data_IF_957187802580
#
_entry.id   IF_957187802580
#
_cell.length_a   1.000
_cell.length_b   1.000
_cell.length_c   1.000
_cell.angle_alpha   90.00
_cell.angle_beta   90.00
_cell.angle_gamma   90.00
#
_symmetry.space_group_name_H-M   'P 1'
#
loop_
_entity.id
_entity.type
_entity.pdbx_description
1 polymer ?
#
# COMPACT_ATOMS: atom_id res chain seq x y z
N UNK A 1 -16.56 11.25 3.22
CA UNK A 1 -16.60 10.47 5.14
C UNK A 1 -15.31 11.31 5.63
N UNK A 2 -14.31 11.61 5.25
CA UNK A 2 -12.75 11.85 6.19
C UNK A 2 -13.06 13.38 6.38
N UNK A 3 -14.03 14.30 5.92
CA UNK A 3 -14.08 15.57 6.12
C UNK A 3 -14.49 15.78 7.40
N UNK A 4 -15.43 15.10 7.68
CA UNK A 4 -17.00 14.72 8.74
C UNK A 4 -16.15 14.09 9.65
N UNK A 5 -15.13 12.96 9.57
CA UNK A 5 -14.55 11.78 10.71
C UNK A 5 -13.63 13.20 11.23
N UNK A 6 -12.75 13.88 10.03
CA UNK A 6 -11.64 14.66 11.04
C UNK A 6 -12.25 15.83 11.80
N UNK A 7 -13.69 16.04 11.25
CA UNK A 7 -14.29 17.15 12.63
C UNK A 7 -14.99 16.78 13.55
N UNK A 8 -15.90 15.75 13.94
CA UNK A 8 -16.41 14.75 14.62
C UNK A 8 -14.92 14.40 15.94
N UNK A 9 -13.70 14.02 15.36
CA UNK A 9 -12.64 13.88 15.99
C UNK A 9 -12.41 14.89 16.80
N UNK A 10 -12.03 16.00 16.23
CA UNK A 10 -11.57 17.79 16.64
C UNK A 10 -12.70 17.72 17.56
N UNK A 11 -13.49 17.35 18.09
CA UNK A 11 -14.86 18.40 18.90
C UNK A 11 -13.82 17.90 20.30
N UNK A 12 -13.17 16.84 20.90
CA UNK A 12 -12.22 16.41 21.75
C UNK A 12 -10.91 16.58 21.77
N UNK A 13 -10.31 17.63 22.65
CA UNK A 13 -8.55 17.57 22.16
C UNK A 13 -8.22 16.20 22.43
N UNK A 14 -8.18 15.58 23.40
CA UNK A 14 -8.04 14.61 23.90
C UNK A 14 -8.34 12.84 22.88
N UNK A 15 -9.13 13.39 22.34
CA UNK A 15 -9.65 11.94 21.10
C UNK A 15 -8.90 12.38 19.65
N UNK A 16 -8.79 14.37 19.85
CA UNK A 16 -7.83 14.87 18.25
C UNK A 16 -6.76 14.38 18.35
N UNK A 17 -5.94 14.56 19.96
CA UNK A 17 -4.81 14.13 20.04
C UNK A 17 -4.26 12.51 19.58
N UNK A 18 -5.35 11.40 20.30
CA UNK A 18 -4.92 10.16 20.55
C UNK A 18 -5.58 9.66 18.92
N UNK A 19 -5.48 10.57 18.16
CA UNK A 19 -5.87 9.89 16.95
C UNK A 19 -6.07 10.25 15.42
N UNK A 20 -6.07 9.21 14.22
CA UNK A 20 -5.58 10.00 13.46
C UNK A 20 -6.31 8.79 12.48
N UNK A 21 -7.41 9.91 11.25
CA UNK A 21 -7.95 9.32 10.83
C UNK A 21 -7.70 9.34 9.03
N UNK A 22 -7.92 8.06 8.38
CA UNK A 22 -7.32 7.29 7.00
C UNK A 22 -8.25 7.04 6.19
N UNK A 23 -8.93 7.82 5.16
CA UNK A 23 -9.73 8.02 4.51
C UNK A 23 -11.32 7.17 5.31
N UNK A 24 -11.34 5.73 5.63
CA UNK A 24 -12.70 5.21 6.50
C UNK A 24 -12.18 4.55 7.58
N UNK A 25 -10.60 4.58 7.70
CA UNK A 25 -10.10 3.76 8.88
C UNK A 25 -9.75 5.15 10.31
N UNK A 26 -9.65 4.78 11.16
CA UNK A 26 -9.21 5.56 12.62
C UNK A 26 -7.79 4.50 13.18
N UNK A 27 -6.55 4.72 12.82
CA UNK A 27 -5.99 4.55 14.05
C UNK A 27 -5.68 5.30 15.44
N UNK A 28 -5.57 4.60 16.59
CA UNK A 28 -5.86 5.04 17.92
C UNK A 28 -4.55 5.13 18.44
N UNK A 29 -4.18 5.50 19.55
CA UNK A 29 -3.16 5.71 19.88
C UNK A 29 -3.83 5.48 21.34
N UNK A 30 -3.56 3.98 22.02
CA UNK A 30 -4.31 3.82 23.27
C UNK A 30 -3.48 4.20 24.54
N UNK A 31 -1.74 5.02 24.69
CA UNK A 31 -1.26 5.75 25.11
C UNK A 31 -2.24 7.13 25.20
N UNK A 32 -2.62 7.41 24.44
CA UNK A 32 -3.41 9.57 25.14
C UNK A 32 -4.84 8.64 25.17
N UNK A 33 -5.55 7.91 24.49
CA UNK A 33 -6.92 7.77 24.58
C UNK A 33 -7.62 6.08 24.21
N UNK A 34 -8.40 5.65 25.00
CA UNK A 34 -8.70 4.51 24.95
C UNK A 34 -9.46 3.93 23.82
N UNK A 35 -9.51 3.04 23.41
CA UNK A 35 -11.00 2.54 22.12
C UNK A 35 -12.53 3.05 23.01
N UNK A 36 -12.16 2.46 23.49
CA UNK A 36 -13.79 2.98 23.90
C UNK A 36 -14.51 4.59 24.53
N UNK A 37 -13.52 4.78 24.90
CA UNK A 37 -13.74 6.63 24.70
C UNK A 37 -13.77 7.15 23.36
N UNK A 38 -12.92 6.90 22.31
CA UNK A 38 -13.06 7.10 21.07
C UNK A 38 -14.71 6.63 20.49
N UNK A 39 -15.45 5.14 21.10
CA UNK A 39 -16.38 5.07 20.31
C UNK A 39 -16.97 5.72 20.93
N UNK A 40 -17.21 5.67 22.50
CA UNK A 40 -18.40 6.42 23.32
C UNK A 40 -18.78 7.96 22.10
N UNK A 41 -17.54 8.55 21.87
CA UNK A 41 -17.12 10.17 21.15
C UNK A 41 -17.69 10.02 19.69
N UNK A 42 -17.53 8.73 18.99
CA UNK A 42 -18.47 8.88 17.76
C UNK A 42 -19.77 8.83 17.71
N UNK A 43 -19.94 7.80 18.62
CA UNK A 43 -21.57 7.69 18.99
C UNK A 43 -22.48 9.08 19.56
N UNK A 44 -22.05 9.97 20.19
CA UNK A 44 -22.63 11.15 20.54
C UNK A 44 -22.77 12.00 19.12
N UNK A 45 -21.88 11.55 18.02
CA UNK A 45 -22.20 12.07 16.46
C UNK A 45 -23.20 11.30 15.71
N UNK A 46 -23.71 10.20 16.11
CA UNK A 46 -24.61 9.06 15.48
C UNK A 46 -23.19 8.21 14.64
N UNK A 47 -22.22 8.59 14.88
CA UNK A 47 -21.25 7.55 13.95
C UNK A 47 -21.21 6.06 14.92
N UNK A 48 -21.10 4.94 13.83
CA UNK A 48 -20.93 3.70 14.97
C UNK A 48 -19.48 3.26 14.30
N UNK A 49 -18.47 2.49 14.79
CA UNK A 49 -17.46 1.83 14.44
C UNK A 49 -17.69 0.15 14.13
N UNK A 50 -16.89 -0.43 13.88
CA UNK A 50 -16.66 -1.37 14.12
C UNK A 50 -16.10 -1.82 15.61
N UNK A 51 -15.79 -2.99 16.08
CA UNK A 51 -15.21 -3.62 17.08
C UNK A 51 -13.38 -3.18 16.66
N UNK A 52 -12.62 -2.81 17.50
CA UNK A 52 -11.32 -1.93 16.95
C UNK A 52 -10.63 -3.39 17.02
N UNK A 53 -9.47 -2.95 16.19
CA UNK A 53 -8.73 -4.04 15.88
C UNK A 53 -6.97 -3.54 16.39
N UNK A 54 -6.34 -4.44 17.14
CA UNK A 54 -5.38 -3.84 17.36
C UNK A 54 -3.85 -4.52 16.35
N UNK A 55 -3.67 -3.44 15.60
CA UNK A 55 -2.27 -3.57 14.48
C UNK A 55 -1.48 -4.90 14.78
N UNK A 56 -1.18 -4.41 16.17
CA UNK A 56 -0.05 -6.23 16.54
C UNK A 56 -0.82 -7.68 16.06
N UNK A 57 -1.92 -7.76 16.50
CA UNK A 57 -2.49 -9.00 16.55
C UNK A 57 -3.12 -9.63 15.32
N UNK A 58 -2.97 -9.09 13.79
CA UNK A 58 -3.38 -9.32 12.62
C UNK A 58 -3.86 -8.81 11.47
N UNK A 59 -4.46 -7.23 11.90
CA UNK A 59 -5.50 -6.13 11.73
C UNK A 59 -4.96 -5.96 10.23
N UNK A 60 -6.02 -5.57 9.09
CA UNK A 60 -5.86 -4.99 8.34
C UNK A 60 -5.59 -3.50 7.84
N UNK A 61 -4.83 -3.16 7.40
CA UNK A 61 -4.34 -1.73 7.38
C UNK A 61 -4.10 -1.17 5.79
N UNK A 62 -4.19 -0.39 4.88
CA UNK A 62 -4.47 0.23 3.85
C UNK A 62 -3.94 -1.22 3.03
N UNK A 63 -4.66 -1.96 2.68
CA UNK A 63 -4.95 -3.30 2.44
C UNK A 63 -3.96 -4.36 2.46
N UNK A 64 -3.22 -3.90 3.62
CA UNK A 64 -2.01 -4.45 3.91
C UNK A 64 -2.58 -5.23 5.19
N UNK A 65 -1.78 -6.57 5.49
CA UNK A 65 -1.90 -7.45 6.72
C UNK A 65 -0.83 -6.73 7.52
N UNK A 66 -1.22 -6.42 9.06
CA UNK A 66 -0.03 -6.38 9.89
C UNK A 66 0.37 -7.32 10.94
N UNK A 67 1.37 -7.68 11.47
CA UNK A 67 1.38 -8.03 12.54
C UNK A 67 2.65 -7.59 13.31
N UNK A 68 2.19 -8.06 14.93
CA UNK A 68 3.56 -7.90 16.16
C UNK A 68 4.55 -9.42 15.89
N UNK A 69 5.60 -9.11 15.87
CA UNK A 69 6.64 -10.41 15.62
C UNK A 69 7.79 -10.02 16.09
N UNK A 70 8.37 -10.12 17.57
CA UNK A 70 9.91 -9.88 18.04
C UNK A 70 10.20 -8.67 18.27
N UNK A 71 8.58 -7.98 18.80
CA UNK A 71 8.62 -6.40 19.34
C UNK A 71 8.83 -5.86 18.04
N UNK A 72 8.37 -6.03 16.63
CA UNK A 72 8.33 -5.48 15.40
C UNK A 72 7.16 -5.37 14.93
N UNK A 73 6.40 -4.52 13.99
CA UNK A 73 5.60 -4.34 12.92
C UNK A 73 5.99 -5.26 11.55
N UNK A 74 5.46 -6.15 11.43
CA UNK A 74 5.24 -6.29 10.03
C UNK A 74 4.47 -6.68 9.46
N UNK A 75 4.40 -6.10 7.60
CA UNK A 75 3.33 -6.16 7.28
C UNK A 75 3.51 -7.39 5.80
N UNK A 76 2.61 -7.40 5.26
CA UNK A 76 2.63 -8.00 4.09
C UNK A 76 0.87 -7.96 3.26
N UNK A 77 1.32 -8.21 1.90
CA UNK A 77 -0.07 -8.11 1.18
C UNK A 77 -1.39 -9.21 2.00
N UNK A 78 -2.28 -8.71 1.92
CA UNK A 78 -3.57 -9.46 2.38
C UNK A 78 -4.69 -9.90 0.82
N UNK A 79 -4.78 -9.44 0.16
CA UNK A 79 -5.11 -10.26 -1.35
C UNK A 79 -4.05 -11.63 -1.65
N UNK A 80 -4.89 -12.00 -2.09
CA UNK A 80 -4.13 -13.13 -2.87
C UNK A 80 -3.63 -12.97 -4.03
N UNK A 81 -2.71 -13.54 -4.74
CA UNK A 81 -2.52 -13.35 -6.25
C UNK A 81 -2.85 -14.38 -6.86
N UNK A 82 -4.02 -14.17 -7.35
CA UNK A 82 -4.36 -14.72 -8.72
C UNK A 82 -3.25 -15.36 -9.39
N UNK A 83 -3.68 -16.69 -10.13
CA UNK A 83 -3.03 -16.74 -11.58
C UNK A 83 -3.05 -15.91 -12.86
N UNK A 84 -1.85 -15.88 -13.39
CA UNK A 84 -1.06 -14.69 -14.25
C UNK A 84 -2.55 -15.15 -15.29
N UNK A 85 -3.00 -14.38 -15.73
CA UNK A 85 -4.22 -14.53 -16.99
C UNK A 85 -3.66 -15.26 -18.29
N UNK A 86 -4.06 -16.41 -18.42
CA UNK A 86 -3.86 -17.29 -19.72
C UNK A 86 -4.18 -16.81 -20.97
N UNK A 87 -5.10 -15.91 -21.24
CA UNK A 87 -5.52 -15.17 -22.40
C UNK A 87 -5.35 -13.71 -21.97
N UNK A 88 -4.37 -13.12 -22.53
CA UNK A 88 -4.19 -11.66 -22.63
C UNK A 88 -4.70 -10.57 -23.41
N UNK A 89 -5.85 -10.08 -22.59
CA UNK A 89 -6.23 -8.88 -23.23
C UNK A 89 -5.81 -7.55 -22.42
N UNK A 90 -6.19 -6.69 -22.53
CA UNK A 90 -5.73 -5.01 -22.05
C UNK A 90 -6.60 -5.28 -20.99
N UNK A 91 -7.85 -5.48 -20.98
CA UNK A 91 -8.49 -5.59 -19.28
C UNK A 91 -7.81 -6.39 -18.52
N UNK A 92 -7.81 -7.91 -19.19
CA UNK A 92 -7.26 -9.45 -18.19
C UNK A 92 -5.41 -8.71 -17.47
N UNK A 93 -4.51 -8.21 -18.14
CA UNK A 93 -3.76 -7.42 -17.62
C UNK A 93 -3.19 -6.56 -16.92
N UNK A 94 -4.48 -5.37 -17.25
CA UNK A 94 -4.15 -4.42 -16.36
C UNK A 94 -4.94 -4.21 -15.02
N UNK A 95 -6.34 -5.57 -15.06
CA UNK A 95 -6.64 -6.48 -13.80
C UNK A 95 -5.79 -7.27 -13.26
N UNK A 96 -5.20 -7.83 -13.53
CA UNK A 96 -4.07 -8.47 -12.72
C UNK A 96 -3.04 -7.70 -12.44
N UNK A 97 -2.29 -6.59 -13.11
CA UNK A 97 -1.23 -5.81 -12.58
C UNK A 97 -1.93 -4.51 -11.93
N UNK A 98 -3.27 -4.44 -11.46
CA UNK A 98 -4.08 -4.06 -10.07
C UNK A 98 -3.94 -4.65 -8.71
N UNK A 99 -4.18 -5.99 -9.14
CA UNK A 99 -4.37 -6.61 -7.89
C UNK A 99 -2.40 -6.59 -7.48
N UNK A 100 -1.61 -6.70 -8.56
CA UNK A 100 -0.46 -6.72 -7.79
C UNK A 100 0.10 -5.87 -7.23
N UNK A 101 0.03 -3.95 -7.68
CA UNK A 101 -0.01 -3.34 -6.90
C UNK A 101 -0.81 -3.31 -5.87
N UNK A 102 -1.92 -3.26 -5.76
CA UNK A 102 -3.24 -2.84 -4.80
C UNK A 102 -3.02 -1.42 -4.40
N UNK A 103 -3.37 -0.91 -3.31
CA UNK A 103 -3.36 0.53 -3.05
C UNK A 103 -2.47 0.43 -2.15
N UNK A 104 -1.11 -0.11 -2.11
CA UNK A 104 -0.23 -0.27 -1.13
C UNK A 104 0.86 1.24 -1.47
N UNK A 105 1.27 2.14 -0.22
CA UNK A 105 1.76 2.99 -0.65
C UNK A 105 3.24 3.10 -0.69
N UNK A 106 4.02 1.77 -0.36
CA UNK A 106 5.35 1.00 -1.05
C UNK A 106 5.29 0.42 -1.94
N UNK A 107 5.50 -0.10 -2.73
CA UNK A 107 5.73 -1.15 -4.15
C UNK A 107 6.73 -1.53 -4.90
N UNK A 108 7.96 -0.47 -4.60
CA UNK A 108 9.30 -0.73 -5.06
C UNK A 108 9.80 -1.04 -6.30
N UNK A 109 10.39 -2.00 -6.99
CA UNK A 109 10.10 -2.45 -8.52
C UNK A 109 9.23 -2.78 -9.02
N UNK A 110 8.18 -3.25 -8.24
CA UNK A 110 6.95 -3.55 -9.08
C UNK A 110 6.30 -2.10 -9.62
N UNK A 111 6.08 -1.76 -9.01
CA UNK A 111 5.70 0.14 -9.70
C UNK A 111 6.06 -0.10 -10.97
N UNK A 112 7.50 -0.22 -11.14
CA UNK A 112 8.32 -0.12 -12.71
C UNK A 112 7.36 -0.97 -13.34
N UNK A 113 7.95 -2.50 -12.64
CA UNK A 113 7.99 -3.49 -13.45
C UNK A 113 6.21 -3.37 -14.48
N UNK A 114 5.32 -2.93 -13.32
CA UNK A 114 3.52 -2.71 -13.69
C UNK A 114 3.61 -1.72 -14.94
N UNK A 115 3.66 -0.73 -14.82
CA UNK A 115 4.07 0.45 -15.64
C UNK A 115 4.65 0.46 -16.62
N UNK A 116 5.90 -0.43 -16.86
CA UNK A 116 5.98 -0.46 -18.12
C UNK A 116 5.54 -2.03 -18.87
N UNK A 117 4.63 -2.70 -18.43
CA UNK A 117 3.88 -4.14 -18.96
C UNK A 117 2.80 -3.25 -19.27
N UNK A 118 1.90 -2.47 -18.36
CA UNK A 118 1.03 -1.74 -19.08
C UNK A 118 1.02 -0.62 -20.08
N UNK A 119 2.42 -0.01 -20.18
CA UNK A 119 2.56 0.37 -21.55
C UNK A 119 2.76 -0.54 -22.64
N UNK A 120 3.53 -1.31 -22.98
CA UNK A 120 3.54 -2.51 -23.94
C UNK A 120 2.22 -2.86 -24.22
N UNK A 121 1.43 -3.04 -23.52
CA UNK A 121 0.41 -3.62 -23.68
C UNK A 121 -0.61 -2.16 -24.08
N UNK A 122 -0.47 -1.24 -23.90
CA UNK A 122 -1.43 -0.22 -24.66
C UNK A 122 -0.53 0.45 -25.89
N UNK A 123 0.56 -0.35 -26.43
CA UNK A 123 0.55 -0.14 -27.50
C UNK A 123 0.63 -1.30 -28.59
N UNK A 124 0.34 -2.73 -28.09
CA UNK A 124 -0.33 -3.47 -28.48
C UNK A 124 -1.61 -3.67 -28.90
N UNK A 125 -1.70 -2.62 -28.36
CA UNK A 125 -3.86 -2.52 -28.79
C UNK A 125 -4.14 -1.50 -27.96
N UNK A 126 -5.34 -1.13 -28.73
CA UNK A 126 -6.56 0.00 -27.80
C UNK A 126 -7.38 -0.51 -27.54
N UNK A 127 -8.05 -1.33 -27.99
CA UNK A 127 -8.76 -2.38 -28.00
C UNK A 127 -8.93 -2.60 -26.02
N UNK A 128 -9.93 -3.07 -25.15
CA UNK A 128 -10.12 -3.90 -23.69
C UNK A 128 -10.07 -5.04 -23.74
N UNK A 129 -10.83 -5.79 -24.81
CA UNK A 129 -10.94 -6.83 -24.60
C UNK A 129 -10.43 -8.14 -26.22
N UNK A 130 -9.92 -7.45 -26.94
CA UNK A 130 -8.65 -7.86 -27.71
C UNK A 130 -7.95 -8.76 -27.53
N UNK A 131 -7.65 -9.98 -28.06
CA UNK A 131 -6.63 -10.99 -27.67
C UNK A 131 -5.23 -10.35 -28.31
N UNK A 132 -4.08 -10.49 -27.46
CA UNK A 132 -2.88 -10.38 -28.28
C UNK A 132 -1.96 -11.39 -27.79
N UNK A 133 -1.24 -11.31 -28.41
CA UNK A 133 -0.45 -12.88 -28.64
C UNK A 133 1.11 -12.09 -28.70
N UNK A 134 1.66 -11.85 -27.30
CA UNK A 134 2.59 -11.56 -27.46
C UNK A 134 3.58 -12.47 -26.27
N UNK A 135 4.65 -13.25 -26.76
CA UNK A 135 4.70 -14.24 -25.53
C UNK A 135 5.92 -13.32 -24.90
N UNK A 136 6.55 -12.56 -25.45
CA UNK A 136 7.89 -11.83 -24.69
C UNK A 136 6.69 -11.21 -23.34
N UNK A 137 5.47 -10.45 -23.96
CA UNK A 137 4.78 -9.75 -22.85
C UNK A 137 4.39 -10.46 -21.35
N UNK A 138 3.73 -11.96 -22.22
CA UNK A 138 3.42 -12.86 -21.21
C UNK A 138 4.29 -13.34 -20.37
N UNK A 139 5.52 -13.44 -21.17
CA UNK A 139 6.85 -13.72 -19.88
C UNK A 139 7.26 -12.99 -18.85
N UNK A 140 7.50 -11.67 -19.50
CA UNK A 140 7.61 -10.74 -18.39
C UNK A 140 6.33 -10.63 -17.41
N UNK A 141 5.47 -10.91 -17.86
CA UNK A 141 4.31 -10.88 -16.59
C UNK A 141 4.59 -11.68 -15.76
N UNK A 142 4.71 -13.27 -15.75
CA UNK A 142 5.29 -14.05 -15.05
C UNK A 142 5.97 -14.23 -14.55
N UNK A 143 7.36 -13.62 -14.74
CA UNK A 143 8.40 -13.32 -14.34
C UNK A 143 8.45 -11.99 -13.35
N UNK A 144 7.65 -11.20 -13.39
CA UNK A 144 6.91 -10.43 -12.62
C UNK A 144 6.07 -10.58 -11.15
N UNK A 145 5.19 -11.71 -11.70
CA UNK A 145 4.55 -12.47 -10.42
C UNK A 145 5.39 -13.40 -10.04
N UNK A 146 6.10 -14.21 -10.42
CA UNK A 146 6.75 -14.62 -9.74
C UNK A 146 7.64 -14.21 -8.99
N UNK A 147 8.48 -13.30 -9.32
CA UNK A 147 9.63 -12.45 -8.54
C UNK A 147 8.51 -11.34 -7.11
N UNK A 148 7.48 -11.37 -7.34
CA UNK A 148 6.44 -11.01 -6.20
C UNK A 148 6.09 -12.60 -5.65
N UNK A 149 5.99 -13.27 -5.70
CA UNK A 149 5.58 -14.82 -4.72
C UNK A 149 7.22 -14.69 -4.01
N UNK A 150 8.10 -14.76 -4.51
CA UNK A 150 9.05 -14.98 -3.83
C UNK A 150 9.73 -13.92 -3.00
N UNK A 151 9.74 -12.37 -3.61
CA UNK A 151 10.09 -11.13 -2.98
C UNK A 151 9.46 -10.64 -2.91
N UNK A 152 8.09 -10.76 -2.36
CA UNK A 152 7.08 -9.55 -2.34
C UNK A 152 7.42 -7.95 -1.67
N UNK A 153 7.66 -6.91 -2.78
CA UNK A 153 8.10 -5.53 -2.06
C UNK A 153 7.23 -4.70 -1.19
N UNK A 154 6.15 -5.49 -1.19
CA UNK A 154 5.33 -5.20 0.35
C UNK A 154 5.52 -6.07 1.23
N UNK A 155 6.05 -6.52 1.45
CA UNK A 155 6.39 -7.37 2.58
C UNK A 155 7.66 -6.88 3.69
N UNK A 156 7.34 -6.95 4.86
CA UNK A 156 8.45 -6.32 5.65
C UNK A 156 8.28 -5.39 7.16
N UNK A 157 9.44 -4.46 7.05
CA UNK A 157 8.55 -3.51 8.42
C UNK A 157 8.60 -2.25 7.38
N UNK A 158 7.42 -1.32 7.64
CA UNK A 158 7.19 -0.05 7.08
C UNK A 158 7.18 0.96 8.23
N UNK A 159 7.89 0.94 9.49
CA UNK A 159 8.10 1.96 10.58
C UNK A 159 9.54 2.22 10.56
N UNK A 160 9.26 3.46 10.01
CA UNK A 160 11.13 4.61 10.83
C UNK A 160 10.20 5.00 12.53
N UNK A 161 11.25 5.23 13.11
CA UNK A 161 11.70 5.56 14.27
C UNK A 161 11.81 7.43 14.24
N UNK A 162 11.25 8.56 14.64
CA UNK A 162 11.61 9.65 14.40
C UNK A 162 11.38 10.63 14.39
N UNK A 163 11.48 12.04 14.65
CA UNK A 163 10.71 13.01 14.51
C UNK A 163 10.81 13.96 13.31
N UNK A 164 11.98 13.77 12.41
CA UNK A 164 12.59 14.22 11.09
C UNK A 164 13.05 13.05 10.60
N UNK A 165 11.93 13.24 9.22
CA UNK A 165 12.72 12.82 8.20
C UNK A 165 12.70 13.55 6.74
N UNK A 166 13.98 12.91 5.86
CA UNK A 166 14.23 13.71 4.70
C UNK A 166 13.37 12.78 3.68
N UNK A 167 12.59 13.76 3.09
CA UNK A 167 11.78 12.85 1.24
C UNK A 167 12.83 13.65 0.88
N UNK A 168 12.88 12.08 -0.40
CA UNK A 168 13.09 12.37 -1.75
C UNK A 168 12.32 12.12 -2.67
N UNK A 169 12.06 12.78 -3.40
CA UNK A 169 11.24 12.58 -4.92
C UNK A 169 12.06 12.68 -6.02
N UNK A 170 11.36 11.90 -7.18
CA UNK A 170 11.75 11.83 -8.54
C UNK A 170 10.97 11.23 -9.45
N UNK A 171 10.67 11.79 -10.47
CA UNK A 171 10.00 11.54 -11.41
C UNK A 171 10.30 11.44 -12.77
N UNK A 172 9.88 10.13 -13.75
CA UNK A 172 10.11 10.41 -14.91
C UNK A 172 8.87 9.89 -15.89
N UNK A 173 8.50 9.90 -16.62
CA UNK A 173 7.37 9.47 -17.76
C UNK A 173 7.06 7.93 -17.09
N UNK A 174 8.03 7.59 -16.74
CA UNK A 174 7.79 5.71 -16.20
C UNK A 174 7.54 5.43 -15.29
N UNK A 175 7.44 6.32 -14.33
CA UNK A 175 7.08 6.36 -12.62
C UNK A 175 7.25 7.26 -11.72
N UNK A 176 7.02 7.63 -10.83
CA UNK A 176 7.19 8.61 -9.38
C UNK A 176 8.00 8.12 -8.69
N UNK A 177 9.34 7.92 -8.55
CA UNK A 177 9.99 7.64 -6.81
C UNK A 177 9.77 8.36 -5.90
N UNK A 178 9.68 7.54 -4.44
CA UNK A 178 9.68 8.27 -3.30
C UNK A 178 10.45 7.80 -2.42
N UNK A 179 11.25 8.30 -1.87
CA UNK A 179 12.32 7.97 -0.64
C UNK A 179 12.01 8.39 0.55
N UNK A 180 11.77 8.25 1.48
CA UNK A 180 12.14 8.59 3.31
C UNK A 180 12.96 7.93 3.63
N UNK A 181 13.81 9.19 4.18
CA UNK A 181 15.03 8.49 4.96
C UNK A 181 14.71 9.49 6.55
N UNK A 182 15.14 8.23 7.66
CA UNK A 182 14.50 8.65 8.74
C UNK A 182 15.61 8.36 10.27
N UNK A 183 16.58 8.85 10.84
CA UNK A 183 17.28 8.17 11.66
C UNK A 183 18.16 6.97 11.11
N UNK A 184 18.70 7.32 9.85
CA UNK A 184 19.82 6.58 9.16
C UNK A 184 18.33 5.68 8.34
N UNK A 185 17.84 4.80 8.63
CA UNK A 185 16.62 4.31 7.79
C UNK A 185 16.11 4.85 6.63
N UNK A 186 16.38 3.60 5.81
CA UNK A 186 15.66 4.43 4.38
C UNK A 186 14.45 3.59 4.76
N UNK A 187 13.56 4.25 4.29
CA UNK A 187 12.03 3.68 3.48
C UNK A 187 12.01 3.96 2.29
N UNK A 188 12.01 2.78 1.28
CA UNK A 188 12.22 3.03 -0.30
C UNK A 188 11.02 2.33 -0.69
N UNK A 189 10.21 3.47 -1.75
CA UNK A 189 9.42 3.25 -2.55
C UNK A 189 9.70 2.52 -4.38
N UNK A 190 10.80 2.54 -4.26
CA UNK A 190 11.99 1.47 -5.76
C UNK A 190 13.51 1.92 -5.07
N UNK A 191 13.90 0.60 -5.76
CA UNK A 191 15.34 0.13 -5.68
C UNK A 191 16.09 1.01 -6.52
N UNK A 192 17.18 1.92 -6.19
CA UNK A 192 18.06 2.34 -6.88
C UNK A 192 19.02 1.39 -7.92
N UNK A 193 18.92 1.72 -8.99
CA UNK A 193 20.03 1.54 -9.84
C UNK A 193 21.45 2.35 -9.63
N UNK A 194 22.16 1.50 -8.59
CA UNK A 194 23.59 1.48 -8.59
C UNK A 194 24.63 2.04 -9.51
N UNK A 195 24.74 2.93 -9.59
CA UNK A 195 25.75 3.16 -10.40
C UNK A 195 26.81 2.16 -10.36
N UNK A 196 27.25 1.20 -11.16
CA UNK A 196 28.65 0.79 -10.59
C UNK A 196 29.98 1.86 -10.72
N UNK A 197 30.16 1.89 -9.40
CA UNK A 197 32.04 2.31 -9.45
C UNK A 197 32.60 1.90 -9.71
#
# INVERSE_FOLDING_TARGET
MKAILKCVLSQDSVVKEGTSPYIDDILVNEDVVTTSRVEQHLARYGLTSKTPERVADGARVLGLRVWGERGSLHWKRDNKLGEVPSRLTRRSMFSYCGRLLGHFPVCGWLRVAVAFIKRKMSHLTSSWDEVVIDDQLKAILEETANEVRKNDPVRGRWYVKGSKARVWVDASSLALGVVIEAEGCIIRRRRQLAPQG
#
